data_IF_765747334108
#
_entry.id   IF_765747334108
#
_cell.length_a   1.000
_cell.length_b   1.000
_cell.length_c   1.000
_cell.angle_alpha   90.00
_cell.angle_beta   90.00
_cell.angle_gamma   90.00
#
_symmetry.space_group_name_H-M   'P 1'
#
loop_
_entity.id
_entity.type
_entity.pdbx_description
1 polymer ?
#
# COMPACT_ATOMS: atom_id res chain seq x y z
N UNK A 1 8.76 -3.42 14.06
CA UNK A 1 8.10 -2.69 12.89
C UNK A 1 6.47 -3.25 13.86
N UNK A 2 5.63 -2.33 13.71
CA UNK A 2 4.18 -2.49 14.20
C UNK A 2 3.72 -2.14 12.67
N UNK A 3 2.53 -2.77 12.12
CA UNK A 3 1.52 -1.76 11.03
C UNK A 3 0.23 -2.58 11.52
N UNK A 4 -0.60 -1.54 11.43
CA UNK A 4 -2.21 -1.81 11.58
C UNK A 4 -2.72 -1.32 9.94
N UNK A 5 -3.14 -2.39 9.58
CA UNK A 5 -4.07 -2.38 7.91
C UNK A 5 -5.51 -1.87 8.43
N UNK A 6 -6.35 -1.33 7.68
CA UNK A 6 -7.31 -0.75 7.79
C UNK A 6 -7.65 0.35 9.11
N UNK A 7 -6.99 1.16 8.91
CA UNK A 7 -6.69 2.20 9.66
C UNK A 7 -7.38 3.34 9.49
N UNK A 8 -8.11 3.87 8.84
CA UNK A 8 -8.61 4.79 8.74
C UNK A 8 -9.66 5.70 10.12
N UNK A 9 -10.09 4.89 11.00
CA UNK A 9 -10.06 5.46 12.62
C UNK A 9 -8.42 6.01 13.62
N UNK A 10 -7.65 5.61 12.65
CA UNK A 10 -6.68 6.17 13.12
C UNK A 10 -5.97 7.37 12.68
N UNK A 11 -6.63 8.04 11.54
CA UNK A 11 -6.08 8.98 11.01
C UNK A 11 -6.56 10.64 11.84
N UNK A 12 -7.98 10.36 12.92
CA UNK A 12 -8.20 11.07 13.52
C UNK A 12 -7.62 11.42 14.72
N UNK A 13 -6.56 10.04 15.50
CA UNK A 13 -6.74 10.28 16.86
C UNK A 13 -4.64 10.84 16.57
N UNK A 14 -4.24 11.13 17.69
CA UNK A 14 -2.64 11.89 18.01
C UNK A 14 -1.88 10.80 18.12
N UNK A 15 -0.51 10.56 17.98
CA UNK A 15 0.31 9.72 18.01
C UNK A 15 0.98 9.34 19.53
N UNK A 16 0.01 9.82 20.11
CA UNK A 16 0.07 9.47 21.93
C UNK A 16 -0.80 8.36 22.24
N UNK A 17 -1.95 8.74 21.54
CA UNK A 17 -3.49 8.01 20.99
C UNK A 17 -3.11 6.28 20.95
N UNK A 18 -2.69 6.54 19.36
CA UNK A 18 -1.77 5.49 18.95
C UNK A 18 -0.68 4.55 19.67
N UNK A 19 0.21 5.34 20.24
CA UNK A 19 1.14 4.54 20.65
C UNK A 19 0.93 3.71 21.88
N UNK A 20 -0.16 4.30 22.95
CA UNK A 20 -0.89 3.93 23.83
C UNK A 20 -1.52 2.69 23.63
N UNK A 21 -2.01 2.66 22.33
CA UNK A 21 -2.99 1.35 21.79
C UNK A 21 -1.68 -0.25 21.17
N UNK A 22 -0.66 0.47 21.07
CA UNK A 22 0.18 0.06 20.46
C UNK A 22 0.78 -0.78 22.07
N UNK A 23 1.36 -0.20 22.81
CA UNK A 23 1.89 -0.38 24.41
C UNK A 23 1.07 -1.78 24.86
N UNK A 24 -0.42 -1.50 24.69
CA UNK A 24 -1.63 -2.08 25.90
C UNK A 24 -1.20 -3.60 24.88
N UNK A 25 -1.05 -3.80 23.27
CA UNK A 25 -1.02 -4.93 22.75
C UNK A 25 0.35 -5.79 22.63
N UNK A 26 1.99 -5.11 22.82
CA UNK A 26 3.05 -5.60 23.02
C UNK A 26 3.18 -5.99 24.19
N UNK A 27 2.63 -5.17 25.21
CA UNK A 27 2.68 -5.70 26.84
C UNK A 27 1.87 -7.19 26.62
N UNK A 28 0.73 -7.31 26.17
CA UNK A 28 -0.53 -8.29 26.18
C UNK A 28 0.28 -9.78 25.27
N UNK A 29 1.31 -9.81 24.32
CA UNK A 29 1.64 -10.34 23.34
C UNK A 29 3.04 -10.58 23.19
N UNK A 30 3.90 -9.48 24.00
CA UNK A 30 5.24 -9.79 23.67
C UNK A 30 6.08 -9.43 25.20
N UNK A 31 4.97 -9.03 26.36
CA UNK A 31 5.22 -8.82 27.16
C UNK A 31 6.25 -7.34 27.25
N UNK A 32 6.30 -6.43 26.00
CA UNK A 32 7.26 -5.71 26.03
C UNK A 32 6.22 -4.21 26.81
N UNK A 33 7.01 -3.66 27.64
CA UNK A 33 6.60 -2.37 28.23
C UNK A 33 6.69 -0.53 27.47
N UNK A 34 6.56 0.00 27.71
CA UNK A 34 7.22 1.48 27.34
C UNK A 34 8.42 1.88 27.71
N UNK A 35 8.89 1.31 28.51
CA UNK A 35 10.43 1.34 29.51
C UNK A 35 11.44 0.32 28.70
N UNK A 36 10.90 -0.47 27.53
CA UNK A 36 11.80 -1.40 26.89
C UNK A 36 12.14 -0.61 25.40
N UNK A 37 11.53 0.59 25.06
CA UNK A 37 10.57 1.51 23.62
C UNK A 37 11.89 2.46 23.99
N UNK A 38 13.07 3.22 23.46
CA UNK A 38 13.87 4.33 23.26
C UNK A 38 13.03 5.19 22.97
N UNK A 39 12.55 4.67 21.58
CA UNK A 39 11.76 5.67 20.31
C UNK A 39 10.90 5.30 19.85
N UNK A 40 10.30 5.74 19.61
CA UNK A 40 9.16 5.70 18.11
C UNK A 40 9.18 6.70 17.37
N UNK A 41 7.96 6.21 16.01
CA UNK A 41 8.01 7.50 15.00
C UNK A 41 6.62 6.49 13.84
N UNK A 42 5.51 7.55 14.01
CA UNK A 42 4.84 7.02 13.69
C UNK A 42 4.25 7.48 12.55
N UNK A 43 3.69 6.76 11.04
CA UNK A 43 3.63 6.77 9.96
C UNK A 43 2.06 6.97 9.85
N UNK A 44 1.49 7.62 8.89
CA UNK A 44 -0.03 7.13 8.54
C UNK A 44 -0.32 7.89 7.25
N UNK A 45 -0.23 6.58 6.02
CA UNK A 45 -0.24 6.81 4.70
C UNK A 45 -2.12 6.57 4.28
N UNK A 46 -2.59 7.45 4.69
CA UNK A 46 -4.09 7.38 4.63
C UNK A 46 -4.51 7.11 2.47
N UNK A 47 -3.39 6.97 1.63
CA UNK A 47 -3.74 6.45 0.80
C UNK A 47 -2.35 5.77 -0.06
N UNK A 48 -2.31 4.79 0.94
CA UNK A 48 -1.11 4.10 0.72
C UNK A 48 -1.75 2.91 -0.40
N UNK A 49 -2.55 2.01 -0.12
CA UNK A 49 -2.68 0.79 -1.54
C UNK A 49 -4.33 1.14 -1.70
N UNK A 50 -5.01 1.32 -3.10
CA UNK A 50 -6.29 1.44 -3.31
C UNK A 50 -7.02 -0.02 -2.00
N UNK A 51 -8.63 0.37 -2.21
CA UNK A 51 -9.79 -0.86 -1.69
C UNK A 51 -9.88 -1.94 -2.54
N UNK A 52 -9.07 -3.70 -2.87
CA UNK A 52 -9.31 -4.13 -3.52
C UNK A 52 -10.47 -4.82 -3.45
N UNK A 53 -11.68 -4.10 -3.67
CA UNK A 53 -12.99 -4.66 -3.78
C UNK A 53 -13.53 -5.20 -5.08
N UNK A 54 -14.26 -6.15 -5.35
CA UNK A 54 -14.64 -6.84 -6.67
C UNK A 54 -14.75 -5.71 -7.11
N UNK A 55 -15.46 -4.65 -7.16
CA UNK A 55 -15.70 -3.40 -8.38
C UNK A 55 -14.52 -2.66 -8.71
N UNK A 56 -13.15 -2.30 -7.81
CA UNK A 56 -12.33 -1.85 -8.32
C UNK A 56 -11.40 -3.25 -9.14
N UNK A 57 -11.51 -3.96 -8.19
CA UNK A 57 -10.84 -5.00 -9.25
C UNK A 57 -10.65 -5.42 -10.63
N UNK A 58 -12.35 -5.73 -10.94
CA UNK A 58 -13.05 -5.66 -12.07
C UNK A 58 -12.75 -4.25 -13.17
N UNK A 59 -12.25 -3.06 -12.36
CA UNK A 59 -12.00 -1.68 -13.33
C UNK A 59 -10.75 -1.19 -13.38
N UNK A 60 -9.82 -1.99 -12.74
CA UNK A 60 -8.24 -2.22 -13.04
C UNK A 60 -7.64 -1.84 -14.28
N UNK A 61 -7.21 -0.64 -15.19
CA UNK A 61 -6.95 -0.81 -16.70
C UNK A 61 -6.06 -1.30 -16.78
N UNK A 62 -5.58 -1.95 -18.13
CA UNK A 62 -4.89 -2.72 -18.36
C UNK A 62 -3.57 -1.32 -18.86
N UNK A 63 -2.32 -2.06 -19.05
CA UNK A 63 -1.02 -1.27 -19.34
C UNK A 63 -0.97 -0.42 -20.85
N UNK A 64 -1.54 -1.12 -21.41
CA UNK A 64 -1.99 -0.32 -22.81
C UNK A 64 -3.31 0.03 -23.15
N UNK A 65 -3.11 1.87 -23.02
CA UNK A 65 -4.21 2.22 -23.75
C UNK A 65 -4.97 2.43 -24.90
N UNK A 66 -6.28 2.78 -24.89
CA UNK A 66 -6.52 3.24 -26.33
C UNK A 66 -6.16 4.85 -26.74
N UNK A 67 -5.02 5.30 -26.29
CA UNK A 67 -4.70 6.41 -26.76
C UNK A 67 -3.26 6.10 -26.87
N UNK A 68 -2.99 6.32 -28.23
CA UNK A 68 -1.74 5.94 -28.99
C UNK A 68 -0.36 7.26 -28.32
N UNK A 69 0.68 5.85 -27.42
CA UNK A 69 1.98 6.58 -27.09
C UNK A 69 1.32 6.76 -25.48
N UNK A 70 0.41 6.26 -25.34
CA UNK A 70 -0.19 6.59 -23.54
C UNK A 70 -0.17 5.06 -22.70
N UNK A 71 0.54 5.15 -21.91
CA UNK A 71 0.73 3.48 -21.30
C UNK A 71 1.09 3.65 -19.64
N UNK A 72 0.24 2.88 -19.05
CA UNK A 72 0.39 2.91 -17.45
C UNK A 72 0.73 2.14 -17.05
N UNK A 73 1.83 2.44 -16.36
CA UNK A 73 1.90 1.54 -15.09
C UNK A 73 1.99 2.01 -13.21
N UNK A 74 2.12 0.59 -12.83
CA UNK A 74 2.02 0.94 -11.63
C UNK A 74 1.28 -0.75 -10.38
N UNK A 75 1.46 -0.44 -9.59
CA UNK A 75 0.66 -1.50 -8.80
C UNK A 75 -1.11 -1.44 -8.65
N UNK A 76 -1.79 -1.01 -9.11
CA UNK A 76 -2.94 -0.56 -9.32
C UNK A 76 -3.23 -0.90 -10.92
N UNK A 77 -2.48 -1.18 -11.66
CA UNK A 77 -2.58 -1.66 -13.23
C UNK A 77 -3.24 -3.09 -12.98
N UNK A 78 -4.02 -3.76 -14.15
CA UNK A 78 -4.50 -4.87 -14.05
C UNK A 78 -3.27 -5.94 -14.64
N UNK A 79 -2.50 -6.42 -13.76
CA UNK A 79 -1.60 -7.00 -14.30
C UNK A 79 -1.80 -8.53 -13.25
N UNK A 80 -2.86 -8.89 -12.89
CA UNK A 80 -3.51 -10.15 -12.56
C UNK A 80 -3.06 -10.68 -11.31
N UNK A 81 -2.07 -9.38 -10.60
CA UNK A 81 -1.84 -9.84 -9.35
C UNK A 81 -2.21 -8.58 -8.21
N UNK A 82 -2.58 -8.60 -6.93
CA UNK A 82 -2.92 -8.19 -5.82
C UNK A 82 -1.20 -6.62 -5.86
N UNK A 83 -2.06 -5.92 -5.83
CA UNK A 83 -1.33 -3.91 -5.56
C UNK A 83 -0.11 -4.57 -4.62
N UNK A 84 1.17 -5.18 -5.07
CA UNK A 84 1.73 -5.29 -4.25
C UNK A 84 3.38 -4.88 -5.50
N UNK A 85 4.54 -4.55 -4.69
CA UNK A 85 5.84 -4.62 -5.64
C UNK A 85 6.02 -5.24 -7.03
N UNK A 86 5.75 -6.41 -7.00
CA UNK A 86 5.71 -7.60 -7.63
C UNK A 86 4.91 -6.97 -9.04
N UNK A 87 3.23 -6.86 -8.57
CA UNK A 87 2.46 -5.91 -9.88
C UNK A 87 3.06 -4.50 -10.08
N UNK A 88 3.47 -3.73 -9.42
CA UNK A 88 4.40 -2.15 -9.89
C UNK A 88 5.16 -3.35 -10.76
N UNK A 89 5.96 -3.67 -10.66
CA UNK A 89 7.29 -4.45 -11.89
C UNK A 89 7.01 -4.80 -12.59
N UNK A 90 5.66 -5.80 -12.55
CA UNK A 90 5.67 -6.33 -13.76
C UNK A 90 4.94 -5.49 -14.31
N UNK A 91 3.63 -4.60 -14.07
CA UNK A 91 3.44 -3.55 -15.39
C UNK A 91 4.36 -2.67 -15.92
N UNK A 92 5.14 -2.18 -14.77
CA UNK A 92 6.45 -1.40 -15.28
C UNK A 92 7.13 -2.02 -16.35
N UNK A 93 7.37 -3.34 -16.53
CA UNK A 93 8.38 -4.45 -17.59
C UNK A 93 7.36 -3.79 -18.78
N UNK A 94 5.97 -4.30 -18.69
CA UNK A 94 4.66 -4.60 -19.82
C UNK A 94 5.02 -3.33 -20.69
N UNK A 95 4.81 -1.93 -19.70
CA UNK A 95 4.81 -0.41 -20.34
C UNK A 95 6.18 -0.26 -21.28
N UNK A 96 7.36 -0.80 -20.56
CA UNK A 96 8.90 -0.37 -21.19
C UNK A 96 8.86 -1.44 -22.48
N UNK A 97 7.90 -2.79 -22.43
CA UNK A 97 8.29 -3.01 -23.64
C UNK A 97 7.20 -2.94 -24.91
N UNK A 98 5.69 -1.95 -24.51
CA UNK A 98 5.23 -1.54 -25.46
C UNK A 98 5.60 -0.52 -25.66
N UNK A 99 6.20 0.47 -25.26
CA UNK A 99 7.09 1.61 -25.39
C UNK A 99 8.31 1.30 -26.48
N UNK A 100 9.25 0.12 -26.67
CA UNK A 100 9.98 0.16 -27.04
C UNK A 100 9.81 -0.78 -28.43
N UNK A 101 8.29 -1.28 -28.49
CA UNK A 101 8.20 -1.71 -29.64
C UNK A 101 7.12 -0.42 -30.70
N UNK A 102 6.43 0.66 -30.11
CA UNK A 102 5.97 1.24 -30.53
C UNK A 102 6.71 2.19 -31.58
N UNK A 103 7.46 2.17 -32.16
CA UNK A 103 8.66 3.15 -32.83
C UNK A 103 9.21 1.41 -33.94
#
# INVERSE_FOLDING_TARGET
TCVISDADYLMSLSDKEIINMIYSELKKYMNITPDDIKDYFIIKEKHATFIPSSEILNNRPDTETEVKNLFLAGDWVNTGLPSTIESAVKSGRVAANLVANTF
#
